data_IF_439791475737
#
_entry.id   IF_439791475737
#
_cell.length_a   1.000
_cell.length_b   1.000
_cell.length_c   1.000
_cell.angle_alpha   90.00
_cell.angle_beta   90.00
_cell.angle_gamma   90.00
#
_symmetry.space_group_name_H-M   'P 1'
#
loop_
_entity.id
_entity.type
_entity.pdbx_description
1 polymer ?
#
# COMPACT_ATOMS: atom_id res chain seq x y z
N UNK A 1 -40.69 8.32 9.94
CA UNK A 1 -39.09 8.19 9.43
C UNK A 1 -39.78 9.72 7.91
N UNK A 2 -39.57 10.34 7.49
CA UNK A 2 -39.70 10.86 6.36
C UNK A 2 -41.10 12.29 6.47
N UNK A 3 -41.23 13.01 7.84
CA UNK A 3 -41.89 14.01 8.01
C UNK A 3 -41.06 15.07 7.68
N UNK A 4 -39.92 15.24 7.84
CA UNK A 4 -38.82 16.54 7.77
C UNK A 4 -37.65 16.02 7.05
N UNK A 5 -37.62 16.90 6.15
CA UNK A 5 -36.60 16.43 4.99
C UNK A 5 -35.49 16.88 5.23
N UNK A 6 -34.40 15.89 5.48
CA UNK A 6 -32.90 16.11 6.31
C UNK A 6 -31.91 15.98 5.08
N UNK A 7 -31.20 17.00 4.75
CA UNK A 7 -30.69 16.95 3.81
C UNK A 7 -28.92 15.97 3.61
N UNK A 8 -28.64 16.16 5.11
CA UNK A 8 -27.61 15.10 5.64
C UNK A 8 -28.19 13.53 5.45
N UNK A 9 -29.05 12.75 5.96
CA UNK A 9 -29.43 11.75 5.53
C UNK A 9 -30.35 11.42 4.05
N UNK A 10 -28.89 10.23 3.72
CA UNK A 10 -30.05 9.66 2.48
C UNK A 10 -31.13 8.08 2.96
N UNK A 11 -31.91 8.61 3.27
CA UNK A 11 -33.11 8.02 3.72
C UNK A 11 -33.54 6.72 3.00
N UNK A 12 -33.22 6.39 1.56
CA UNK A 12 -33.14 5.39 0.64
C UNK A 12 -32.28 4.87 0.86
N UNK A 13 -30.56 4.99 1.13
CA UNK A 13 -29.48 3.81 0.99
C UNK A 13 -29.93 3.58 2.60
N UNK A 14 -30.28 3.74 3.52
CA UNK A 14 -30.37 3.68 5.13
C UNK A 14 -31.35 2.56 5.03
N UNK A 15 -32.61 2.57 4.55
CA UNK A 15 -34.05 1.81 4.68
C UNK A 15 -33.25 0.33 3.97
N UNK A 16 -32.26 0.59 3.02
CA UNK A 16 -31.99 -0.64 2.14
C UNK A 16 -31.38 -1.79 2.82
N UNK A 17 -30.54 -1.55 4.05
CA UNK A 17 -29.85 -2.14 4.96
C UNK A 17 -30.94 -3.26 5.79
N UNK A 18 -31.93 -2.59 5.99
CA UNK A 18 -33.37 -3.04 6.81
C UNK A 18 -34.64 -3.67 6.21
N UNK A 19 -34.30 -4.04 5.18
CA UNK A 19 -35.52 -5.02 4.01
C UNK A 19 -35.45 -4.21 2.59
N UNK A 20 -35.92 -4.99 2.23
CA UNK A 20 -36.24 -5.06 0.56
C UNK A 20 -37.63 -3.75 0.31
N UNK A 21 -38.52 -3.78 0.94
CA UNK A 21 -40.08 -3.08 1.17
C UNK A 21 -40.34 -2.16 2.14
N UNK A 22 -40.46 -0.84 1.64
CA UNK A 22 -40.66 0.43 2.59
C UNK A 22 -40.59 0.40 3.96
N UNK A 23 -42.36 -0.11 3.87
CA UNK A 23 -42.91 -0.77 4.90
C UNK A 23 -42.53 -1.65 6.13
N UNK A 24 -41.65 -2.73 5.57
CA UNK A 24 -40.77 -3.67 6.18
C UNK A 24 -39.33 -2.91 6.96
N UNK A 25 -38.66 -2.30 6.09
CA UNK A 25 -37.58 -1.52 6.34
C UNK A 25 -38.01 -0.71 7.43
N UNK A 26 -38.47 0.43 7.26
CA UNK A 26 -39.04 1.05 8.39
C UNK A 26 -39.51 0.36 10.03
N UNK A 27 -40.14 -0.59 9.93
CA UNK A 27 -40.55 -1.43 11.22
C UNK A 27 -39.28 -1.96 11.68
N UNK A 28 -38.62 -2.71 11.08
CA UNK A 28 -37.16 -3.24 10.81
C UNK A 28 -36.31 -1.97 11.58
N UNK A 29 -36.10 -1.27 10.93
CA UNK A 29 -35.46 0.08 11.76
C UNK A 29 -35.53 0.43 12.87
N UNK A 30 -36.76 0.97 13.25
CA UNK A 30 -37.37 1.48 14.64
C UNK A 30 -36.90 0.22 15.61
N UNK A 31 -37.63 -1.15 15.31
CA UNK A 31 -36.87 -1.89 16.02
C UNK A 31 -35.57 -1.87 16.33
N UNK A 32 -34.72 -1.97 15.49
CA UNK A 32 -33.33 -2.10 15.73
C UNK A 32 -33.08 -0.33 16.71
N UNK A 33 -33.32 0.75 16.72
CA UNK A 33 -32.90 1.60 16.97
C UNK A 33 -33.75 1.49 18.21
N UNK A 34 -34.48 0.94 18.59
CA UNK A 34 -35.25 1.02 20.41
C UNK A 34 -34.36 -0.23 20.58
N UNK A 35 -33.42 -1.08 20.42
CA UNK A 35 -32.96 -1.82 20.63
C UNK A 35 -31.63 -1.54 21.51
N UNK A 36 -31.72 -0.29 20.74
CA UNK A 36 -30.07 0.69 20.54
C UNK A 36 -30.16 1.56 21.49
N UNK A 37 -31.32 2.22 22.17
CA UNK A 37 -31.58 3.21 23.66
C UNK A 37 -31.27 2.40 24.28
N UNK A 38 -31.64 1.35 24.93
CA UNK A 38 -31.49 0.46 25.76
C UNK A 38 -29.81 -0.19 26.02
N UNK A 39 -28.77 0.20 25.03
CA UNK A 39 -27.82 -0.26 25.36
C UNK A 39 -26.83 0.97 25.84
N UNK A 40 -27.97 1.88 25.99
CA UNK A 40 -27.30 3.31 26.65
C UNK A 40 -25.63 4.16 26.05
N UNK A 41 -25.28 4.95 27.08
CA UNK A 41 -23.88 4.74 26.03
C UNK A 41 -22.74 4.05 26.49
N UNK A 42 -22.25 3.18 25.00
CA UNK A 42 -21.40 2.93 24.94
C UNK A 42 -20.26 2.79 24.44
N UNK A 43 -19.02 3.01 25.61
CA UNK A 43 -17.76 3.89 25.62
C UNK A 43 -16.95 3.42 24.44
N UNK A 44 -17.09 2.15 24.31
CA UNK A 44 -16.00 1.27 23.49
C UNK A 44 -16.26 1.55 21.44
N UNK A 45 -17.46 1.82 21.42
CA UNK A 45 -18.54 2.48 20.11
C UNK A 45 -18.31 3.81 19.73
N UNK A 46 -17.62 5.06 21.26
CA UNK A 46 -17.97 6.19 20.66
C UNK A 46 -16.16 6.19 20.76
N UNK A 47 -15.37 5.23 20.46
CA UNK A 47 -14.00 5.35 19.58
C UNK A 47 -13.42 6.09 18.97
N UNK A 48 -12.50 7.23 19.66
CA UNK A 48 -12.37 8.41 18.81
C UNK A 48 -10.80 8.97 19.71
N UNK A 49 -9.75 8.07 19.60
CA UNK A 49 -8.68 8.16 20.46
C UNK A 49 -7.78 9.31 21.05
N UNK A 50 -8.64 10.58 20.49
CA UNK A 50 -8.14 11.89 20.69
C UNK A 50 -8.73 13.10 20.95
N UNK A 51 -9.49 13.74 20.19
CA UNK A 51 -10.01 14.62 20.26
C UNK A 51 -11.32 14.51 21.21
N UNK A 52 -12.28 13.53 21.19
CA UNK A 52 -13.18 13.52 21.63
C UNK A 52 -13.07 12.69 23.43
N UNK A 53 -12.55 11.57 23.07
CA UNK A 53 -11.99 10.98 24.59
C UNK A 53 -11.34 11.58 25.46
N UNK A 54 -10.28 12.52 25.01
CA UNK A 54 -9.73 13.19 26.00
C UNK A 54 -10.11 14.51 26.42
N UNK A 55 -11.32 14.79 26.10
CA UNK A 55 -11.98 16.33 26.57
C UNK A 55 -11.30 17.71 25.50
N UNK A 56 -11.14 17.30 24.19
CA UNK A 56 -10.87 18.49 23.23
C UNK A 56 -9.15 18.40 22.94
N UNK A 57 -9.09 19.67 22.46
CA UNK A 57 -7.47 19.92 21.61
C UNK A 57 -6.58 20.59 22.82
N UNK A 58 -7.42 21.31 23.81
CA UNK A 58 -6.42 21.63 24.98
C UNK A 58 -5.98 20.13 25.59
N UNK A 59 -6.35 19.38 25.61
CA UNK A 59 -5.54 17.82 26.35
C UNK A 59 -4.95 17.00 25.31
N UNK A 60 -5.23 16.97 24.33
CA UNK A 60 -4.06 16.70 23.27
C UNK A 60 -2.78 17.24 23.16
N UNK A 61 -2.71 18.81 23.37
CA UNK A 61 -1.76 20.03 23.67
C UNK A 61 -1.01 19.45 24.49
N UNK A 62 -1.65 19.33 26.07
CA UNK A 62 -1.27 18.86 27.14
C UNK A 62 0.01 17.28 26.60
N UNK A 63 -0.71 16.39 26.45
CA UNK A 63 -0.15 15.27 25.54
C UNK A 63 0.59 15.57 25.16
N UNK A 64 0.68 16.12 24.16
CA UNK A 64 1.51 16.00 23.47
C UNK A 64 3.19 16.65 23.88
N UNK A 65 2.87 17.95 24.77
CA UNK A 65 3.73 18.87 25.83
C UNK A 65 4.59 17.22 26.47
N UNK A 66 3.92 16.00 27.28
CA UNK A 66 4.26 15.38 27.93
C UNK A 66 4.97 14.10 27.29
N UNK A 67 5.40 14.24 26.05
CA UNK A 67 5.59 12.84 24.98
C UNK A 67 5.16 12.08 24.77
N UNK A 68 3.47 11.74 25.50
CA UNK A 68 3.10 10.67 25.20
C UNK A 68 2.13 11.36 23.79
N UNK A 69 2.54 10.58 22.40
CA UNK A 69 2.54 10.81 21.01
C UNK A 69 1.33 9.52 20.10
N UNK A 70 -0.03 9.98 20.60
CA UNK A 70 -0.62 8.98 20.01
C UNK A 70 -0.32 9.38 18.18
N UNK A 71 -0.21 7.92 17.86
CA UNK A 71 -0.10 8.10 16.25
C UNK A 71 -0.82 8.33 15.15
N UNK A 72 -2.28 8.05 15.35
CA UNK A 72 -3.20 7.77 14.75
C UNK A 72 -4.92 8.07 15.43
N UNK A 73 -6.03 8.63 14.92
CA UNK A 73 -7.44 8.49 14.95
C UNK A 73 -8.23 6.99 14.46
N UNK A 74 -8.51 6.60 15.92
CA UNK A 74 -8.71 5.11 15.67
C UNK A 74 -9.87 5.10 14.37
N UNK A 75 -10.76 6.11 14.48
CA UNK A 75 -11.82 5.83 13.33
C UNK A 75 -11.10 6.31 11.94
N UNK A 76 -10.00 7.14 11.72
CA UNK A 76 -9.68 7.44 10.43
C UNK A 76 -8.63 6.57 9.79
N UNK A 77 -7.54 6.73 10.95
CA UNK A 77 -6.68 5.37 10.08
C UNK A 77 -6.48 4.34 10.91
N UNK A 78 -7.05 4.02 11.76
CA UNK A 78 -7.05 3.27 12.68
C UNK A 78 -5.97 3.06 14.21
N UNK A 79 -5.75 1.67 14.82
CA UNK A 79 -5.51 2.11 16.06
C UNK A 79 -3.69 2.44 15.66
N UNK A 80 -3.00 3.48 16.79
CA UNK A 80 -2.16 4.09 16.98
C UNK A 80 -0.59 3.16 16.31
N UNK A 81 -1.11 1.69 17.17
CA UNK A 81 -0.37 0.80 17.08
C UNK A 81 0.08 0.15 15.72
N UNK A 82 -1.16 0.01 14.80
CA UNK A 82 -1.35 -0.18 13.65
C UNK A 82 -0.54 0.84 12.41
N UNK A 83 -1.04 1.72 13.23
CA UNK A 83 -0.53 3.09 12.27
C UNK A 83 1.04 3.18 12.37
N UNK A 84 1.62 3.39 13.34
CA UNK A 84 2.86 2.81 13.79
C UNK A 84 3.64 1.37 13.19
N UNK A 85 2.97 0.17 12.89
CA UNK A 85 3.40 -0.62 12.26
C UNK A 85 3.29 -0.37 10.41
N UNK A 86 2.19 0.16 10.50
CA UNK A 86 2.33 0.45 8.58
C UNK A 86 3.66 1.93 8.36
N UNK A 87 3.69 2.70 9.49
CA UNK A 87 4.54 3.48 8.77
C UNK A 87 6.08 2.97 8.71
N UNK A 88 6.35 1.81 10.14
CA UNK A 88 7.47 1.47 10.00
C UNK A 88 7.62 -0.07 8.93
N UNK A 89 6.56 -0.79 8.66
CA UNK A 89 6.74 -1.11 7.08
C UNK A 89 7.08 -1.01 6.01
N UNK A 90 6.16 0.32 5.73
CA UNK A 90 6.66 1.43 4.88
C UNK A 90 8.28 2.08 5.03
N UNK A 91 8.96 2.50 5.52
CA UNK A 91 9.85 3.24 5.63
C UNK A 91 11.21 1.53 5.93
N UNK A 92 11.26 0.65 6.36
CA UNK A 92 11.88 -0.58 5.60
C UNK A 92 11.95 -0.89 4.75
N UNK A 93 10.86 -0.43 3.57
CA UNK A 93 10.68 -0.97 2.26
C UNK A 93 11.63 0.16 1.41
N UNK A 94 11.80 1.49 2.23
CA UNK A 94 12.93 2.56 1.60
C UNK A 94 14.00 2.41 2.24
N UNK A 95 14.41 1.91 3.63
CA UNK A 95 15.59 1.68 4.17
C UNK A 95 16.21 0.10 3.60
N UNK A 96 15.71 -0.34 2.56
CA UNK A 96 15.77 -1.89 1.81
C UNK A 96 16.44 -0.95 0.11
N UNK A 97 16.16 0.42 -0.19
CA UNK A 97 16.54 0.67 -0.79
C UNK A 97 17.96 1.58 -0.62
N UNK A 98 19.22 0.68 -1.27
CA UNK A 98 20.80 0.42 -1.26
C UNK A 98 20.82 1.92 -1.62
N UNK A 99 21.44 2.64 -1.23
CA UNK A 99 22.39 3.55 -2.11
C UNK A 99 22.43 3.62 -3.51
N UNK A 100 22.33 4.40 -4.52
CA UNK A 100 22.30 4.66 -5.91
C UNK A 100 23.40 3.71 -6.41
N UNK A 101 25.01 3.79 -5.52
CA UNK A 101 25.90 3.58 -6.51
C UNK A 101 26.44 2.02 -5.53
N UNK A 102 25.24 1.79 -4.51
CA UNK A 102 25.67 0.29 -3.95
C UNK A 102 25.12 -0.79 -4.92
N UNK A 103 23.66 -0.38 -5.24
CA UNK A 103 23.02 -1.27 -6.22
C UNK A 103 23.59 -1.30 -7.76
N UNK A 104 24.55 -0.50 -8.00
CA UNK A 104 25.00 -0.28 -9.46
C UNK A 104 25.70 -1.50 -9.47
N UNK A 105 26.82 -0.92 -8.48
CA UNK A 105 27.97 -2.26 -7.93
C UNK A 105 27.62 -3.75 -7.88
N UNK A 106 26.57 -4.15 -6.78
CA UNK A 106 25.64 -5.11 -6.84
C UNK A 106 25.07 -5.93 -8.07
N UNK A 107 24.67 -4.92 -8.76
CA UNK A 107 24.23 -4.88 -10.30
C UNK A 107 25.40 -5.54 -10.92
N UNK A 108 26.63 -4.74 -10.94
CA UNK A 108 27.75 -5.72 -12.11
C UNK A 108 28.12 -6.67 -11.62
N UNK A 109 28.35 -6.75 -10.27
CA UNK A 109 28.85 -8.16 -9.73
C UNK A 109 27.80 -9.27 -9.97
N UNK A 110 26.85 -8.83 -10.29
CA UNK A 110 25.94 -10.18 -10.67
C UNK A 110 25.73 -10.39 -12.05
N UNK A 111 25.92 -9.23 -12.60
CA UNK A 111 26.13 -9.69 -14.37
C UNK A 111 27.10 -10.04 -14.42
N UNK A 112 27.99 -9.87 -14.12
CA UNK A 112 29.67 -10.61 -14.68
C UNK A 112 29.56 -11.97 -14.02
N UNK A 113 29.25 -12.13 -12.62
CA UNK A 113 28.85 -13.60 -12.42
C UNK A 113 28.03 -14.82 -13.08
N UNK A 114 26.71 -14.17 -13.79
CA UNK A 114 26.07 -14.33 -14.55
C UNK A 114 26.61 -15.09 -16.19
N UNK A 115 27.27 -13.94 -16.44
CA UNK A 115 28.52 -14.09 -17.70
C UNK A 115 29.40 -15.19 -17.43
N UNK A 116 29.72 -15.11 -16.94
CA UNK A 116 31.02 -16.35 -15.90
C UNK A 116 30.27 -18.00 -15.96
N UNK A 117 29.11 -17.88 -15.47
CA UNK A 117 28.41 -19.28 -15.17
C UNK A 117 27.71 -19.63 -16.65
N UNK A 118 27.80 -18.65 -17.60
CA UNK A 118 26.85 -19.20 -18.67
C UNK A 118 27.57 -18.95 -20.00
N UNK A 119 28.73 -19.17 -19.96
CA UNK A 119 29.84 -18.59 -20.86
C UNK A 119 29.66 -17.25 -21.81
N UNK A 120 28.90 -16.55 -21.50
CA UNK A 120 28.79 -15.08 -22.45
C UNK A 120 29.39 -14.23 -22.03
N UNK A 121 30.02 -13.40 -23.50
CA UNK A 121 30.64 -11.96 -23.71
C UNK A 121 29.29 -11.21 -23.35
N UNK A 122 30.23 -10.25 -22.28
CA UNK A 122 29.35 -9.08 -21.92
C UNK A 122 29.04 -8.13 -23.37
N UNK A 123 29.91 -8.11 -24.51
CA UNK A 123 29.25 -7.62 -25.68
C UNK A 123 28.37 -8.04 -26.32
N UNK A 124 28.05 -9.70 -26.17
CA UNK A 124 27.03 -10.27 -27.00
C UNK A 124 25.74 -10.09 -26.21
N UNK A 125 25.58 -9.61 -24.40
CA UNK A 125 24.56 -8.78 -24.07
C UNK A 125 23.90 -7.31 -24.38
N UNK A 126 25.11 -7.04 -25.09
CA UNK A 126 25.21 -5.36 -25.20
C UNK A 126 24.67 -5.06 -26.91
N UNK A 127 24.53 -6.34 -28.07
CA UNK A 127 25.01 -6.65 -29.27
C UNK A 127 23.73 -6.49 -29.53
N UNK A 128 22.96 -5.93 -30.38
CA UNK A 128 21.49 -6.26 -31.39
C UNK A 128 21.28 -7.67 -31.61
N UNK A 129 21.51 -8.37 -31.14
CA UNK A 129 21.15 -9.78 -31.38
C UNK A 129 19.78 -10.20 -31.04
N UNK A 130 19.34 -10.73 -32.11
CA UNK A 130 18.01 -11.42 -31.65
C UNK A 130 17.96 -12.60 -31.76
N UNK A 131 18.85 -13.84 -31.19
CA UNK A 131 19.26 -14.86 -31.25
C UNK A 131 18.32 -15.48 -30.28
N UNK A 132 17.34 -16.11 -30.19
CA UNK A 132 16.53 -16.84 -29.17
C UNK A 132 17.37 -17.06 -27.41
N UNK A 133 18.39 -17.74 -27.83
CA UNK A 133 19.96 -18.14 -26.63
C UNK A 133 19.64 -16.62 -25.94
N UNK A 134 20.70 -15.73 -26.79
CA UNK A 134 20.59 -14.61 -26.08
C UNK A 134 19.65 -13.89 -25.26
N UNK A 135 18.22 -13.70 -26.37
CA UNK A 135 17.21 -12.63 -26.21
C UNK A 135 16.78 -13.56 -24.70
N UNK A 136 16.93 -15.27 -23.96
CA UNK A 136 16.80 -15.38 -22.83
C UNK A 136 16.97 -15.08 -21.81
N UNK A 137 18.40 -15.21 -21.93
CA UNK A 137 19.59 -14.86 -21.11
C UNK A 137 19.01 -13.27 -20.41
N UNK A 138 19.36 -12.38 -21.74
CA UNK A 138 18.79 -11.02 -21.29
C UNK A 138 17.37 -11.08 -20.11
N UNK A 139 16.47 -11.54 -20.78
CA UNK A 139 15.10 -11.70 -20.07
C UNK A 139 15.49 -12.14 -18.45
N UNK A 140 16.17 -13.13 -18.20
CA UNK A 140 16.60 -13.51 -17.33
C UNK A 140 17.60 -12.40 -16.17
N UNK A 141 18.15 -12.06 -16.90
CA UNK A 141 18.96 -10.87 -16.32
C UNK A 141 18.03 -10.44 -15.51
N UNK A 142 17.35 -9.56 -17.06
CA UNK A 142 16.56 -8.55 -16.70
C UNK A 142 15.52 -8.59 -15.61
N UNK A 143 15.06 -9.87 -15.39
CA UNK A 143 14.44 -9.61 -14.22
C UNK A 143 14.27 -9.80 -13.01
N UNK A 144 16.20 -10.95 -12.80
CA UNK A 144 17.00 -10.50 -11.57
C UNK A 144 17.20 -9.24 -11.24
N UNK A 145 17.72 -7.96 -11.92
CA UNK A 145 18.28 -6.66 -12.11
C UNK A 145 17.12 -6.55 -11.19
N UNK A 146 15.92 -5.95 -11.73
CA UNK A 146 14.84 -5.37 -11.61
C UNK A 146 14.22 -5.99 -10.24
N UNK A 147 13.50 -7.35 -10.07
CA UNK A 147 13.00 -7.96 -9.12
C UNK A 147 13.91 -8.22 -7.88
N UNK A 148 15.15 -8.57 -7.70
CA UNK A 148 16.10 -8.97 -6.91
C UNK A 148 16.75 -8.05 -6.47
N UNK A 149 17.80 -6.87 -7.44
CA UNK A 149 18.42 -6.07 -6.99
C UNK A 149 17.48 -4.87 -6.52
N UNK A 150 16.45 -4.31 -7.54
CA UNK A 150 15.71 -3.71 -7.37
C UNK A 150 15.99 -2.17 -7.92
N UNK A 151 16.64 -2.74 -9.21
CA UNK A 151 17.19 -1.40 -10.22
C UNK A 151 16.01 -1.01 -10.80
N UNK A 152 16.03 0.13 -11.00
CA UNK A 152 15.05 0.67 -11.97
C UNK A 152 15.41 0.34 -13.47
N UNK A 153 14.14 0.18 -14.40
CA UNK A 153 14.00 -0.16 -15.64
C UNK A 153 14.94 0.65 -16.89
N UNK A 154 15.12 1.98 -16.14
CA UNK A 154 15.95 2.48 -17.24
C UNK A 154 17.49 2.28 -17.02
N UNK A 155 18.15 2.46 -15.50
CA UNK A 155 19.37 1.23 -15.21
C UNK A 155 19.32 0.03 -15.52
N UNK A 156 18.49 -0.84 -15.75
CA UNK A 156 18.66 -2.40 -16.28
C UNK A 156 18.57 -2.13 -17.95
N UNK A 157 18.17 -1.31 -18.39
CA UNK A 157 18.20 -1.27 -19.98
C UNK A 157 19.48 -0.83 -19.96
N UNK A 158 20.18 0.22 -19.76
CA UNK A 158 21.69 0.61 -19.94
C UNK A 158 23.08 -0.45 -19.62
N UNK A 159 22.33 -0.82 -18.83
CA UNK A 159 23.53 -2.06 -18.28
C UNK A 159 23.38 -3.47 -19.20
N UNK A 160 22.13 -3.75 -19.78
CA UNK A 160 21.73 -4.66 -20.52
C UNK A 160 22.02 -3.97 -22.15
N UNK A 161 22.26 -3.25 -22.65
CA UNK A 161 21.70 -2.52 -24.24
C UNK A 161 20.46 -3.13 -24.58
N UNK A 162 19.32 -2.95 -23.32
CA UNK A 162 17.99 -2.53 -23.87
C UNK A 162 17.83 -1.19 -23.46
N UNK A 163 16.47 -0.87 -24.31
CA UNK A 163 15.57 0.35 -24.28
C UNK A 163 14.99 0.19 -22.86
N UNK A 164 14.16 1.04 -22.39
CA UNK A 164 13.24 1.12 -21.29
C UNK A 164 12.16 0.17 -21.39
N UNK A 165 12.14 0.26 -22.51
CA UNK A 165 10.53 -0.23 -23.01
C UNK A 165 10.66 -1.64 -23.16
N UNK A 166 11.75 -2.25 -23.29
CA UNK A 166 12.11 -3.13 -23.95
C UNK A 166 12.08 -4.22 -22.44
N UNK A 167 12.56 -3.56 -21.58
CA UNK A 167 13.00 -4.28 -20.23
C UNK A 167 11.28 -4.59 -19.52
N UNK A 168 10.58 -3.29 -19.90
CA UNK A 168 8.91 -3.48 -19.22
C UNK A 168 8.03 -4.76 -20.18
N UNK A 169 8.76 -4.51 -20.96
CA UNK A 169 8.00 -5.74 -21.79
C UNK A 169 8.09 -7.15 -21.70
N UNK A 170 9.55 -7.03 -21.52
CA UNK A 170 10.15 -8.08 -20.80
C UNK A 170 9.50 -8.70 -19.70
N UNK A 171 9.37 -7.45 -18.14
CA UNK A 171 8.60 -8.36 -17.38
C UNK A 171 7.27 -8.53 -17.39
N UNK A 172 6.61 -7.53 -18.09
CA UNK A 172 4.97 -7.90 -18.42
C UNK A 172 4.89 -9.46 -19.35
N UNK A 173 5.94 -9.96 -20.08
CA UNK A 173 5.51 -11.39 -20.43
C UNK A 173 6.18 -12.14 -19.87
N UNK A 174 6.78 -11.89 -18.38
CA UNK A 174 6.87 -13.17 -17.45
C UNK A 174 6.73 -12.87 -16.32
N UNK A 175 5.87 -11.90 -15.92
CA UNK A 175 4.74 -11.90 -14.93
C UNK A 175 3.53 -12.51 -14.64
#
# INVERSE_FOLDING_TARGET
MGRCDAAWQDRNYVLKWFGRTEGRAKRAYREFMQKGIAQGKRPELVGGGLIRSLGGWSVVKSLRRSGAQEKGDARILGSGDFVAQVINEAEQKVRRQLAADDLIERAEKLIKDYCLEHNISIDVLHSGSRRRAVSSKRSQLALMLVNKIGLSMAETGRKLGLTTSGVAQILRRKS
#
